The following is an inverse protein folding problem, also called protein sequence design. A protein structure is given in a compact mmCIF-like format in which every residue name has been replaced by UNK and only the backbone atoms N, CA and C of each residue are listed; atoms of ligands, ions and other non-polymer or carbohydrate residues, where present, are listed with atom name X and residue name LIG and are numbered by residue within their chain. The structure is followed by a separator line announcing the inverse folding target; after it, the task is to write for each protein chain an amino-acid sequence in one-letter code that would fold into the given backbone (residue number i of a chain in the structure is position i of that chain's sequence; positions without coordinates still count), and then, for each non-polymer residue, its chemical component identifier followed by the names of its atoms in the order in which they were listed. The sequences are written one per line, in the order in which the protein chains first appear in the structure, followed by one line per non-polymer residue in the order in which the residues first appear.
data_IF_331471993996
#
_entry.id   IF_331471993996
#
_cell.length_a   1.000
_cell.length_b   1.000
_cell.length_c   1.000
_cell.angle_alpha   90.00
_cell.angle_beta   90.00
_cell.angle_gamma   90.00
#
_symmetry.space_group_name_H-M   'P 1'
#
loop_
_entity.id
_entity.type
_entity.pdbx_description
1 polymer ?
#
# COMPACT_ATOMS: atom_id res chain seq x y z
N UNK A 1 -15.06 4.82 -6.10
CA UNK A 1 -16.38 4.41 -5.09
C UNK A 1 -15.69 2.91 -3.92
N UNK A 2 -15.47 3.11 -2.86
CA UNK A 2 -14.51 2.06 -2.02
C UNK A 2 -15.94 1.30 -1.68
N UNK A 3 -16.66 -0.07 -2.29
CA UNK A 3 -17.44 -0.64 -1.98
C UNK A 3 -18.47 -0.50 -1.47
N UNK A 4 -19.27 0.88 -0.76
CA UNK A 4 -20.60 1.04 -0.62
C UNK A 4 -20.55 1.87 0.56
N UNK A 5 -18.80 2.18 1.25
CA UNK A 5 -18.40 3.18 2.07
C UNK A 5 -18.67 4.88 1.41
N UNK A 6 -19.64 5.21 2.21
CA UNK A 6 -19.68 6.50 1.99
C UNK A 6 -18.76 7.63 1.73
N UNK A 7 -18.55 8.48 0.68
CA UNK A 7 -17.49 9.45 0.50
C UNK A 7 -16.82 9.78 1.98
N UNK A 8 -17.91 10.57 2.70
CA UNK A 8 -17.59 11.18 3.68
C UNK A 8 -16.41 10.61 4.48
N UNK A 9 -16.93 9.37 4.80
CA UNK A 9 -15.95 8.60 5.31
C UNK A 9 -14.44 7.59 4.99
N UNK A 10 -14.56 7.71 3.51
CA UNK A 10 -13.68 7.02 2.72
C UNK A 10 -12.02 7.48 2.89
N UNK A 11 -11.30 6.98 3.35
CA UNK A 11 -9.76 6.93 3.03
C UNK A 11 -9.63 8.11 2.14
N UNK A 12 -8.88 8.96 2.03
CA UNK A 12 -7.90 9.84 0.88
C UNK A 12 -7.12 9.12 0.70
N UNK A 13 -6.87 9.79 -0.42
CA UNK A 13 -5.16 9.52 -1.22
C UNK A 13 -4.06 9.90 -0.06
N UNK A 14 -3.81 11.45 0.41
CA UNK A 14 -3.38 11.83 1.30
C UNK A 14 -3.15 10.34 2.53
N UNK A 15 -4.06 10.13 3.19
CA UNK A 15 -4.17 9.56 4.47
C UNK A 15 -2.83 8.10 4.22
N UNK A 16 -3.97 7.82 2.94
CA UNK A 16 -3.38 6.01 2.39
C UNK A 16 -2.16 6.47 2.18
N UNK A 17 -1.42 7.49 1.41
CA UNK A 17 0.12 7.91 1.07
C UNK A 17 0.59 7.89 2.35
N UNK A 18 0.02 8.37 3.40
CA UNK A 18 1.01 8.54 4.76
C UNK A 18 0.62 7.82 5.76
N UNK A 19 -0.21 6.59 5.97
CA UNK A 19 -0.14 5.41 6.23
C UNK A 19 1.26 4.36 5.55
N UNK A 20 1.04 4.08 4.31
CA UNK A 20 2.00 3.63 3.63
C UNK A 20 3.41 3.74 3.83
N UNK A 21 3.82 5.21 4.00
CA UNK A 21 4.99 5.50 3.94
C UNK A 21 5.31 5.67 5.38
N UNK A 22 4.70 5.47 6.39
CA UNK A 22 5.33 5.16 7.72
C UNK A 22 5.20 3.77 8.00
N UNK A 23 4.18 3.15 7.39
CA UNK A 23 4.72 1.40 7.51
C UNK A 23 5.87 1.05 6.24
N UNK A 24 6.15 1.71 5.42
CA UNK A 24 7.92 1.58 4.76
C UNK A 24 8.48 1.90 5.45
N UNK A 25 8.68 2.83 5.98
CA UNK A 25 9.99 3.32 6.73
C UNK A 25 10.31 2.22 8.24
N UNK A 26 9.46 1.48 8.66
CA UNK A 26 9.15 0.64 9.76
C UNK A 26 9.72 -0.45 9.16
N UNK A 27 8.71 -0.70 8.32
CA UNK A 27 9.18 -2.32 7.53
C UNK A 27 10.28 -2.41 7.09
N UNK A 28 11.38 -1.30 6.48
CA UNK A 28 12.56 -1.02 6.39
C UNK A 28 13.64 -1.58 7.28
N UNK A 29 13.38 -1.00 8.65
CA UNK A 29 13.92 -1.00 9.88
C UNK A 29 14.23 -2.53 10.35
N UNK A 30 12.91 -3.37 10.11
CA UNK A 30 12.81 -4.74 10.10
C UNK A 30 13.66 -5.23 9.52
N UNK A 31 13.72 -4.93 8.32
CA UNK A 31 14.51 -5.41 7.59
C UNK A 31 15.98 -5.31 7.43
N UNK A 32 16.60 -4.13 8.01
CA UNK A 32 18.00 -3.65 8.22
C UNK A 32 18.10 -4.61 9.46
N UNK A 33 17.45 -4.94 10.55
CA UNK A 33 17.53 -5.95 11.57
C UNK A 33 17.74 -6.62 11.31
N UNK A 34 17.28 -7.56 10.32
CA UNK A 34 17.30 -9.27 9.60
C UNK A 34 19.10 -9.03 8.36
N UNK A 35 19.70 -7.67 8.88
CA UNK A 35 21.07 -7.18 7.90
C UNK A 35 20.54 -7.46 6.28
N UNK A 36 19.29 -6.95 6.18
CA UNK A 36 19.64 -6.57 4.87
C UNK A 36 20.02 -4.93 4.50
N UNK A 37 20.38 -4.65 3.58
CA UNK A 37 20.96 -3.18 3.32
C UNK A 37 19.40 -3.11 2.50
N UNK A 38 19.21 -1.72 3.43
CA UNK A 38 18.05 -0.84 2.52
C UNK A 38 18.24 0.22 3.05
N UNK A 39 17.80 1.22 2.46
CA UNK A 39 17.33 2.72 2.85
C UNK A 39 15.76 3.06 3.12
N UNK A 40 15.66 3.65 4.50
CA UNK A 40 14.39 3.39 4.88
C UNK A 40 13.65 4.73 4.82
N UNK A 41 14.23 5.57 4.61
CA UNK A 41 14.10 7.30 4.24
C UNK A 41 13.52 6.99 2.72
N UNK A 42 14.26 6.70 1.93
CA UNK A 42 13.92 5.88 0.40
C UNK A 42 12.52 5.00 -0.19
N UNK A 43 12.69 4.45 1.19
CA UNK A 43 11.55 3.31 1.01
C UNK A 43 10.19 4.23 1.48
N UNK A 44 10.02 4.97 1.91
CA UNK A 44 9.12 5.94 2.90
C UNK A 44 9.34 7.07 1.67
N UNK A 45 10.06 7.47 0.94
CA UNK A 45 9.50 8.72 0.02
C UNK A 45 8.58 8.10 -1.36
N UNK A 46 9.20 6.24 -1.74
CA UNK A 46 8.36 5.45 -2.96
C UNK A 46 7.05 5.79 -2.14
N UNK A 47 6.74 5.24 -0.97
CA UNK A 47 5.44 5.35 -1.15
C UNK A 47 4.96 6.77 -1.10
N UNK A 48 5.33 7.47 -0.23
CA UNK A 48 4.05 8.61 -0.28
C UNK A 48 4.35 9.31 -1.87
N UNK A 49 4.82 8.92 -2.17
CA UNK A 49 5.23 9.31 -3.99
C UNK A 49 4.07 8.46 -5.17
N UNK A 50 3.37 7.30 -4.52
CA UNK A 50 3.48 6.33 -5.82
C UNK A 50 2.08 6.89 -6.17
N UNK A 51 1.11 7.84 -5.46
CA UNK A 51 -0.24 7.83 -5.89
C UNK A 51 -0.35 9.27 -6.35
N UNK A 52 0.67 10.40 -6.67
CA UNK A 52 0.90 11.42 -6.43
C UNK A 52 0.21 11.81 -7.59
N UNK A 53 0.65 11.11 -9.25
CA UNK A 53 -0.39 11.45 -10.19
C UNK A 53 -1.99 11.42 -9.69
N UNK A 54 -2.56 10.71 -8.87
CA UNK A 54 -4.00 10.48 -8.75
C UNK A 54 -4.63 11.98 -8.15
N UNK A 55 -3.84 12.96 -8.42
CA UNK A 55 -4.19 14.25 -7.98
C UNK A 55 -4.53 15.05 -9.90
N UNK A 56 -4.23 13.77 -10.75
CA UNK A 56 -4.16 14.74 -11.53
C UNK A 56 -5.89 13.91 -12.51
N UNK A 57 -5.60 12.35 -12.32
CA UNK A 57 -6.24 11.55 -12.54
C UNK A 57 -7.82 11.22 -11.93
N UNK A 58 -7.47 11.30 -10.35
CA UNK A 58 -8.74 11.09 -9.38
C UNK A 58 -8.54 9.66 -8.97
N UNK A 59 -8.47 8.94 -7.62
CA UNK A 59 -8.30 7.46 -7.60
C UNK A 59 -9.54 6.68 -8.30
N UNK A 60 -9.04 6.05 -9.24
CA UNK A 60 -9.71 5.40 -10.71
C UNK A 60 -10.20 4.06 -9.67
N UNK A 61 -11.00 3.66 -9.73
CA UNK A 61 -12.03 2.43 -9.18
C UNK A 61 -10.79 1.43 -10.13
N UNK A 62 -10.71 0.05 -9.81
CA UNK A 62 -10.54 -1.03 -10.31
C UNK A 62 -11.01 -1.32 -11.56
N UNK A 63 -12.60 -1.12 -11.68
CA UNK A 63 -13.06 -1.39 -12.88
C UNK A 63 -12.59 -0.88 -14.37
N UNK A 64 -12.66 0.53 -13.86
CA UNK A 64 -12.65 1.54 -14.51
C UNK A 64 -10.68 1.28 -15.25
N UNK A 65 -9.63 1.09 -14.22
CA UNK A 65 -8.49 0.54 -14.93
C UNK A 65 -7.95 -0.16 -15.57
N UNK A 66 -8.80 -1.21 -15.23
CA UNK A 66 -8.96 -2.61 -16.38
C UNK A 66 -9.50 -2.03 -17.91
N UNK A 67 -10.19 -0.92 -18.08
CA UNK A 67 -10.40 -0.42 -18.91
C UNK A 67 -9.60 0.33 -19.97
N UNK A 68 -8.88 1.08 -19.50
CA UNK A 68 -7.37 2.43 -20.01
C UNK A 68 -6.27 1.78 -19.69
N UNK A 69 -5.32 2.69 -20.66
CA UNK A 69 -3.92 2.43 -20.27
C UNK A 69 -3.63 2.64 -18.56
N UNK A 70 -3.70 2.37 -17.63
CA UNK A 70 -3.94 3.00 -16.45
C UNK A 70 -2.42 3.51 -15.78
N UNK A 71 -1.39 2.81 -16.75
CA UNK A 71 0.14 2.62 -16.53
C UNK A 71 0.67 3.76 -17.30
N UNK A 72 0.14 3.81 -18.57
CA UNK A 72 0.68 4.99 -19.12
C UNK A 72 0.08 6.43 -19.32
N UNK A 73 -1.41 6.68 -18.81
CA UNK A 73 -2.14 7.67 -17.99
C UNK A 73 -1.25 8.24 -16.93
N UNK A 74 -1.24 6.89 -16.09
CA UNK A 74 0.02 7.68 -14.86
C UNK A 74 1.16 7.73 -14.98
N UNK A 75 1.87 7.49 -16.25
CA UNK A 75 3.33 8.51 -16.51
C UNK A 75 3.55 9.48 -16.99
N UNK A 76 2.21 9.76 -17.65
CA UNK A 76 1.80 11.28 -18.68
C UNK A 76 1.20 11.96 -17.33
N UNK A 77 0.09 11.64 -16.00
CA UNK A 77 0.09 12.76 -15.04
C UNK A 77 1.37 12.73 -13.97
N UNK A 78 2.70 11.67 -13.98
CA UNK A 78 4.05 12.20 -13.40
C UNK A 78 4.79 12.76 -14.16
N UNK A 79 4.76 13.15 -15.46
CA UNK A 79 5.23 13.81 -16.76
C UNK A 79 4.55 15.15 -16.19
N UNK A 80 3.39 15.65 -16.60
CA UNK A 80 2.82 16.82 -16.61
C UNK A 80 3.01 17.36 -15.02
N UNK A 81 3.11 16.87 -13.99
CA UNK A 81 3.40 17.29 -12.10
C UNK A 81 4.88 17.70 -12.69
N UNK A 82 5.70 16.81 -13.13
CA UNK A 82 7.39 17.34 -13.02
C UNK A 82 7.51 16.91 -11.30
N UNK A 83 6.98 16.44 -10.73
CA UNK A 83 7.42 15.71 -9.22
C UNK A 83 7.31 14.49 -9.01
N UNK A 84 8.66 13.49 -8.65
CA UNK A 84 8.13 12.01 -7.87
C UNK A 84 8.31 11.28 -9.25
N UNK A 85 8.26 11.11 -10.67
CA UNK A 85 8.30 10.76 -11.33
C UNK A 85 9.27 9.25 -11.14
N UNK A 86 10.20 9.64 -10.53
CA UNK A 86 11.60 8.53 -10.43
C UNK A 86 11.48 7.73 -9.70
N UNK A 87 10.33 8.37 -8.29
CA UNK A 87 10.10 7.31 -7.24
C UNK A 87 8.65 6.47 -7.87
N UNK A 88 8.02 6.96 -8.84
CA UNK A 88 6.68 6.44 -9.60
C UNK A 88 7.37 5.18 -10.46
N UNK A 89 8.64 5.50 -11.16
CA UNK A 89 8.82 4.45 -11.81
C UNK A 89 9.66 3.17 -10.96
N UNK A 90 9.97 3.68 -9.90
CA UNK A 90 11.18 3.08 -9.48
C UNK A 90 10.04 1.96 -8.28
N UNK A 91 9.09 2.06 -7.95
CA UNK A 91 7.74 1.66 -7.35
C UNK A 91 7.23 0.77 -8.20
N UNK A 92 6.97 0.87 -9.77
CA UNK A 92 6.41 0.24 -10.77
C UNK A 92 7.32 -0.77 -10.76
N UNK A 93 8.77 -0.74 -10.89
CA UNK A 93 9.36 -1.48 -11.22
C UNK A 93 10.21 -2.88 -10.51
N UNK A 94 9.87 -2.46 -9.72
CA UNK A 94 10.10 -3.21 -7.95
C UNK A 94 11.39 -4.02 -8.11
N UNK A 95 12.26 -3.12 -8.73
CA UNK A 95 14.15 -3.73 -9.20
C UNK A 95 14.54 -3.59 -7.79
N UNK A 96 14.08 -2.28 -6.47
CA UNK A 96 14.98 -2.25 -5.78
C UNK A 96 14.43 -2.60 -4.33
N UNK A 97 14.90 -2.97 -2.99
CA UNK A 97 14.72 -3.73 -1.88
C UNK A 97 13.45 -2.26 -1.50
N UNK A 98 13.62 -1.25 -1.77
CA UNK A 98 12.88 0.13 -1.13
C UNK A 98 11.78 -0.13 -1.95
N UNK A 99 11.55 -0.58 -3.28
CA UNK A 99 10.28 -0.25 -3.82
C UNK A 99 9.38 -1.77 -3.61
N UNK A 100 10.12 -2.47 -3.21
CA UNK A 100 9.29 -3.58 -2.91
C UNK A 100 8.56 -3.59 -1.30
N UNK A 101 9.59 -3.09 -0.50
CA UNK A 101 8.92 -2.39 0.71
C UNK A 101 7.72 -1.23 0.25
N UNK A 102 7.59 -0.78 -0.05
CA UNK A 102 6.98 0.37 -0.93
C UNK A 102 5.62 -0.26 -1.02
N UNK A 103 5.64 -1.10 -2.20
CA UNK A 103 4.45 -1.87 -2.97
C UNK A 103 3.60 -2.94 -1.75
N UNK A 104 4.22 -3.80 -0.64
CA UNK A 104 3.68 -3.97 0.59
C UNK A 104 3.15 -3.75 1.85
N UNK A 105 3.50 -2.22 1.27
CA UNK A 105 3.20 -1.07 2.59
C UNK A 105 1.87 -0.42 1.86
N UNK A 106 2.25 0.29 0.70
CA UNK A 106 0.97 -0.04 -0.09
C UNK A 106 -0.43 -0.73 -0.02
N UNK A 107 -0.06 -2.27 -0.21
CA UNK A 107 -0.97 -3.24 0.27
C UNK A 107 -1.37 -3.66 1.30
N UNK A 108 -0.54 -3.07 2.34
CA UNK A 108 -1.15 -3.23 3.60
C UNK A 108 -1.00 -2.19 4.65
N UNK A 109 -1.39 -0.85 3.72
CA UNK A 109 -2.20 0.13 4.63
C UNK A 109 -3.91 -0.27 3.99
N UNK A 110 -3.86 -0.19 2.66
CA UNK A 110 -5.66 -0.82 2.18
C UNK A 110 -5.75 -2.14 3.25
N UNK A 111 -5.11 -2.81 3.76
CA UNK A 111 -5.75 -4.22 4.50
C UNK A 111 -5.95 -3.20 5.43
N UNK A 112 -5.25 -2.98 6.32
CA UNK A 112 -5.30 -2.31 7.46
C UNK A 112 -6.59 -1.45 8.01
N UNK A 113 -6.60 -0.32 6.84
CA UNK A 113 -7.74 0.29 6.35
C UNK A 113 -9.20 -0.22 6.16
N UNK A 114 -9.27 -1.28 5.68
CA UNK A 114 -10.12 -2.52 5.03
C UNK A 114 -10.64 -3.02 6.59
N UNK A 115 -9.88 -3.62 7.52
CA UNK A 115 -9.75 -3.91 8.94
C UNK A 115 -10.69 -2.63 9.93
N UNK A 116 -10.63 -1.72 9.92
CA UNK A 116 -10.74 -0.93 10.41
C UNK A 116 -12.19 -0.21 9.38
N UNK A 117 -12.84 -0.46 8.33
CA UNK A 117 -14.13 -0.62 8.05
C UNK A 117 -14.90 -1.72 8.20
N UNK A 118 -14.29 -2.99 8.69
CA UNK A 118 -15.07 -3.92 8.98
C UNK A 118 -15.56 -3.56 10.60
N UNK A 119 -14.33 -2.81 11.23
CA UNK A 119 -15.38 -2.49 12.71
C UNK A 119 -15.76 -1.89 12.44
N UNK A 120 -16.24 -0.67 11.71
CA UNK A 120 -17.34 0.04 11.55
C UNK A 120 -18.34 -0.75 10.96
N UNK A 121 -19.07 -2.06 10.70
CA UNK A 121 -19.56 -2.45 10.06
C UNK A 121 -19.77 -2.50 8.47
N UNK A 122 -19.13 -2.06 8.07
CA UNK A 122 -18.82 -2.09 6.41
C UNK A 122 -18.49 -3.34 5.55
N UNK A 123 -19.31 -4.22 4.90
CA UNK A 123 -18.78 -5.47 3.86
C UNK A 123 -17.87 -5.29 3.60
N UNK A 124 -16.43 -5.44 3.29
CA UNK A 124 -15.21 -5.32 2.73
C UNK A 124 -14.42 -6.61 2.84
N UNK A 125 -15.26 -7.83 3.69
CA UNK A 125 -14.37 -8.86 3.66
C UNK A 125 -13.73 -9.44 2.26
N UNK A 126 -14.21 -9.39 0.94
CA UNK A 126 -13.41 -9.21 0.16
C UNK A 126 -12.15 -8.54 -0.54
N UNK A 127 -12.70 -7.31 0.04
CA UNK A 127 -11.20 -6.14 0.73
C UNK A 127 -9.91 -7.28 1.07
N UNK A 128 -10.54 -7.31 1.60
CA UNK A 128 -9.92 -7.88 3.01
C UNK A 128 -9.02 -8.82 2.59
N UNK A 129 -9.71 -10.12 2.24
CA UNK A 129 -9.22 -11.22 1.60
C UNK A 129 -8.41 -11.21 0.11
N UNK A 130 -9.09 -10.52 -0.76
CA UNK A 130 -7.85 -9.94 -1.99
C UNK A 130 -6.78 -9.04 -1.35
N UNK A 131 -6.37 -8.23 -0.98
CA UNK A 131 -5.41 -7.82 -0.07
C UNK A 131 -4.27 -8.91 0.48
N UNK A 132 -5.04 -9.23 1.38
CA UNK A 132 -4.05 -10.47 2.56
C UNK A 132 -3.11 -11.65 1.33
N UNK A 133 -3.90 -11.78 0.14
CA UNK A 133 -3.51 -12.57 -0.68
C UNK A 133 -2.36 -12.09 -1.66
N UNK A 134 -2.53 -10.93 -1.92
CA UNK A 134 -1.21 -9.57 -2.84
C UNK A 134 -0.45 -9.88 -1.50
N UNK A 135 -0.20 -9.30 -0.60
CA UNK A 135 0.37 -9.49 0.91
C UNK A 135 0.96 -10.56 0.75
N UNK A 136 0.55 -11.83 1.11
CA UNK A 136 0.96 -13.20 1.23
C UNK A 136 2.35 -13.59 0.02
N UNK A 137 1.62 -12.94 -1.33
CA UNK A 137 2.58 -13.04 -2.22
C UNK A 137 3.79 -12.09 -2.61
N UNK A 138 3.86 -10.96 -1.94
CA UNK A 138 4.72 -10.44 -2.11
C UNK A 138 5.91 -10.45 -0.88
N UNK A 139 5.61 -11.74 -0.04
CA UNK A 139 6.00 -12.24 1.05
C UNK A 139 7.09 -13.13 0.93
N UNK A 140 6.55 -13.80 0.04
CA UNK A 140 7.55 -14.92 -0.82
C UNK A 140 8.47 -14.32 -1.56
N UNK A 141 8.72 -12.95 -1.87
CA UNK A 141 9.75 -12.34 -2.78
C UNK A 141 10.79 -12.38 -1.80
N UNK A 142 12.37 -12.02 -2.30
CA UNK A 142 13.18 -11.37 -1.34
C UNK A 142 13.48 -9.89 -1.56
N UNK A 143 13.63 -9.00 -0.76
CA UNK A 143 14.16 -9.98 0.76
C UNK A 143 13.07 -9.69 1.96
N UNK A 144 11.65 -9.17 1.32
CA UNK A 144 10.73 -9.58 2.06
C UNK A 144 10.25 -10.70 3.17
N UNK A 145 10.55 -11.85 2.78
CA UNK A 145 10.53 -13.08 3.25
C UNK A 145 11.59 -13.51 4.25
N UNK A 146 12.17 -12.69 4.89
CA UNK A 146 12.79 -12.58 5.65
C UNK A 146 12.37 -11.66 6.81
N UNK A 147 11.06 -11.04 7.11
CA UNK A 147 10.13 -10.54 7.92
C UNK A 147 8.77 -10.79 7.78
N UNK A 148 8.88 -11.81 7.00
CA UNK A 148 6.75 -12.46 6.39
C UNK A 148 6.30 -12.81 8.04
N UNK A 149 7.19 -13.28 9.19
CA UNK A 149 6.46 -13.67 10.78
C UNK A 149 6.08 -12.15 11.03
N UNK A 150 6.99 -11.37 10.83
CA UNK A 150 6.40 -9.91 11.34
C UNK A 150 5.41 -8.99 11.23
N UNK A 151 5.35 -9.25 9.78
CA UNK A 151 4.21 -8.80 8.90
C UNK A 151 2.97 -9.72 9.64
N UNK A 152 3.17 -10.89 9.53
CA UNK A 152 1.59 -11.73 9.32
C UNK A 152 1.44 -11.87 10.97
N UNK A 153 2.25 -11.60 12.20
CA UNK A 153 1.94 -10.81 13.30
C UNK A 153 1.51 -9.54 13.37
N UNK A 154 1.68 -8.72 12.56
CA UNK A 154 1.00 -7.71 12.82
C UNK A 154 -0.31 -7.64 12.02
N UNK A 155 -0.58 -8.34 10.82
CA UNK A 155 -1.53 -8.78 10.35
C UNK A 155 -3.37 -8.98 11.36
N UNK A 156 -2.73 -10.10 11.90
CA UNK A 156 -3.22 -10.97 13.17
C UNK A 156 -3.41 -9.80 14.87
N UNK A 157 -2.35 -9.36 14.59
CA UNK A 157 -2.90 -8.44 15.79
C UNK A 157 -3.73 -7.41 15.64
N UNK A 158 -3.89 -6.66 14.24
CA UNK A 158 -4.47 -5.67 14.14
C UNK A 158 -6.27 -6.25 14.01
N UNK A 159 -6.35 -7.83 13.44
CA UNK A 159 -7.56 -8.38 13.35
C UNK A 159 -7.87 -8.56 14.88
N UNK A 160 -7.30 -9.03 15.62
CA UNK A 160 -7.68 -10.16 16.75
C UNK A 160 -8.16 -8.41 17.84
N UNK A 161 -8.33 -7.12 17.48
CA UNK A 161 -8.16 -6.02 17.89
C UNK A 161 -10.03 -6.16 17.13
N UNK A 162 -10.67 -6.38 16.39
CA UNK A 162 -11.83 -6.20 15.69
C UNK A 162 -13.08 -7.13 16.20
N UNK A 163 -12.38 -8.65 16.89
CA UNK A 163 -12.74 -8.81 17.23
C UNK A 163 -13.37 -8.83 19.22
N UNK A 164 -12.71 -8.13 19.88
CA UNK A 164 -13.02 -7.66 21.18
C UNK A 164 -13.81 -6.58 21.52
N UNK A 165 -14.66 -6.29 20.76
CA UNK A 165 -15.35 -4.45 20.56
C UNK A 165 -17.08 -5.37 20.01
N UNK A 166 -17.28 -6.75 20.30
CA UNK A 166 -18.52 -7.17 20.24
C UNK A 166 -19.02 -7.56 21.61
#
# INVERSE_FOLDING_TARGET
MQNGIPPAIGETVASHSFEASVLAYVISLWLKERGIQINPERSSAIALFHDVGETLLGDLPKWASIRINKSEAETEAFEELGIGKDLFLEFKEMKTNEAKVAKLCDRLSTYLQALRYRRAGYAVDEIIQTYEEEINRLLDISPLDKIKDLVINLMRNSDLKVEKIK
#
